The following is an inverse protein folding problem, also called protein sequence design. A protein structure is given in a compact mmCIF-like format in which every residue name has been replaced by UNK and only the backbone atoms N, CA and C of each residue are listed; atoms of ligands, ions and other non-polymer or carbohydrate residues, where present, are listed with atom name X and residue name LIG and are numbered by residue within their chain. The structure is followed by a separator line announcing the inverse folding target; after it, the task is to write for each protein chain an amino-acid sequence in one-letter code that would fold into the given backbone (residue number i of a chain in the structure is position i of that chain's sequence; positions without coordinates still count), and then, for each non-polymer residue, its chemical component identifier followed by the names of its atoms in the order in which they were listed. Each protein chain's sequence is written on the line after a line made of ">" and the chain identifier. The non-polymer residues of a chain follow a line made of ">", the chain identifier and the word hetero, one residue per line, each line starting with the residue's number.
data_IF_804943708563
#
_entry.id   IF_804943708563
#
_cell.length_a   1.000
_cell.length_b   1.000
_cell.length_c   1.000
_cell.angle_alpha   90.00
_cell.angle_beta   90.00
_cell.angle_gamma   90.00
#
_symmetry.space_group_name_H-M   'P 1'
#
loop_
_entity.id
_entity.type
_entity.pdbx_description
1 polymer ?
#
# COMPACT_ATOMS: atom_id res chain seq x y z
N UNK A 1 9.84 -22.00 25.50
CA UNK A 1 8.67 -23.18 25.88
C UNK A 1 8.48 -22.77 26.77
N UNK A 2 6.92 -22.44 27.19
CA UNK A 2 6.23 -22.41 28.55
C UNK A 2 5.49 -23.71 29.01
N UNK A 3 5.55 -24.72 29.56
CA UNK A 3 4.58 -25.47 30.04
C UNK A 3 3.98 -25.50 31.64
N UNK A 4 2.83 -25.42 31.24
CA UNK A 4 1.68 -25.53 32.83
C UNK A 4 2.34 -26.24 33.61
N UNK A 5 2.56 -25.85 35.27
CA UNK A 5 3.07 -26.63 35.66
C UNK A 5 1.80 -28.16 36.50
N UNK A 6 0.83 -27.48 36.20
CA UNK A 6 -0.40 -28.21 37.07
C UNK A 6 -0.92 -28.82 35.66
N UNK A 7 -1.21 -28.65 34.72
CA UNK A 7 -2.15 -28.98 33.30
C UNK A 7 -0.87 -29.87 32.80
N UNK A 8 0.34 -29.80 32.45
CA UNK A 8 0.98 -29.99 31.77
C UNK A 8 0.77 -29.31 30.35
N UNK A 9 -0.15 -27.77 30.11
CA UNK A 9 -0.26 -27.24 29.08
C UNK A 9 1.02 -26.83 28.61
N UNK A 10 1.53 -26.50 27.08
CA UNK A 10 2.62 -25.67 26.67
C UNK A 10 2.36 -24.60 25.62
N UNK A 11 3.01 -23.84 25.56
CA UNK A 11 3.14 -22.81 24.91
C UNK A 11 4.79 -22.91 24.20
N UNK A 12 4.92 -22.57 22.84
CA UNK A 12 5.95 -22.53 22.00
C UNK A 12 6.13 -21.10 21.36
N UNK A 13 6.98 -20.41 21.10
CA UNK A 13 7.23 -19.46 20.14
C UNK A 13 9.08 -19.24 19.85
N UNK A 14 9.53 -18.84 19.00
CA UNK A 14 10.42 -18.12 18.48
C UNK A 14 10.71 -17.07 18.92
N UNK A 15 11.83 -16.01 18.52
CA UNK A 15 12.20 -15.25 18.72
C UNK A 15 13.94 -14.76 18.07
N UNK A 16 13.76 -13.36 17.56
CA UNK A 16 15.42 -13.08 16.98
C UNK A 16 15.93 -12.63 17.97
N UNK A 17 14.89 -11.81 19.12
CA UNK A 17 15.57 -10.97 19.84
C UNK A 17 14.95 -11.77 21.53
N UNK A 18 15.46 -12.86 21.60
CA UNK A 18 14.55 -13.44 23.05
C UNK A 18 14.57 -12.52 24.27
N UNK A 19 15.96 -11.53 24.36
CA UNK A 19 15.48 -10.77 26.19
C UNK A 19 14.16 -9.79 25.68
N UNK A 20 14.11 -8.97 24.51
CA UNK A 20 12.94 -8.55 23.73
C UNK A 20 11.29 -9.16 24.29
N UNK A 21 11.65 -10.09 23.75
CA UNK A 21 10.44 -11.20 24.43
C UNK A 21 10.05 -11.39 25.53
N UNK A 22 10.87 -12.12 26.30
CA UNK A 22 11.46 -12.22 27.47
C UNK A 22 10.70 -10.86 28.41
N UNK A 23 11.44 -9.72 28.28
CA UNK A 23 10.59 -8.62 29.08
C UNK A 23 9.46 -8.47 28.39
N UNK A 24 8.66 -8.53 27.45
CA UNK A 24 7.43 -8.30 27.14
C UNK A 24 6.52 -9.18 27.99
N UNK A 25 6.71 -10.60 28.22
CA UNK A 25 6.37 -11.62 28.73
C UNK A 25 6.16 -11.18 30.48
N UNK A 26 7.16 -10.66 30.85
CA UNK A 26 7.98 -10.46 32.63
C UNK A 26 7.08 -9.25 32.79
N UNK A 27 7.23 -8.51 32.11
CA UNK A 27 5.98 -7.15 32.48
C UNK A 27 5.26 -6.91 32.47
N UNK A 28 4.00 -8.26 31.66
CA UNK A 28 2.84 -7.94 31.68
C UNK A 28 2.18 -7.15 30.77
N UNK A 29 3.23 -6.66 29.84
CA UNK A 29 2.30 -5.54 28.77
C UNK A 29 1.95 -6.01 27.77
N UNK A 30 0.54 -6.75 27.56
CA UNK A 30 0.63 -7.28 26.65
C UNK A 30 -0.79 -7.84 26.43
N UNK A 31 -1.60 -7.60 25.34
CA UNK A 31 -2.51 -7.95 25.10
C UNK A 31 -3.33 -9.11 25.58
N UNK A 32 -4.42 -9.29 25.99
CA UNK A 32 -5.28 -10.82 26.93
C UNK A 32 -6.01 -11.09 25.51
N UNK A 33 -5.11 -11.68 24.70
CA UNK A 33 -5.42 -12.77 23.57
C UNK A 33 -4.71 -13.90 23.20
N UNK A 34 -5.98 -14.84 22.85
CA UNK A 34 -5.60 -16.51 22.98
C UNK A 34 -5.54 -17.18 23.97
N UNK A 35 -5.08 -17.92 23.95
CA UNK A 35 -5.03 -19.15 25.30
C UNK A 35 -3.61 -18.94 26.01
N UNK A 36 -2.69 -18.28 25.71
CA UNK A 36 -1.30 -18.21 26.72
C UNK A 36 -1.35 -17.37 27.24
N UNK A 37 -1.64 -16.05 26.86
CA UNK A 37 -1.47 -14.64 27.78
C UNK A 37 -2.09 -14.54 28.14
N UNK A 38 -3.48 -14.94 28.35
CA UNK A 38 -4.82 -14.74 29.65
C UNK A 38 -4.36 -15.53 30.82
N UNK A 39 -3.81 -17.03 30.44
CA UNK A 39 -3.32 -17.72 31.19
C UNK A 39 -2.35 -16.99 32.35
N UNK A 40 -1.26 -16.67 31.65
CA UNK A 40 0.14 -16.35 31.86
C UNK A 40 -0.38 -14.97 32.90
N UNK A 41 -1.14 -14.17 32.63
CA UNK A 41 -1.53 -12.93 33.19
C UNK A 41 -2.33 -13.39 34.87
N UNK A 42 -3.43 -14.09 34.56
CA UNK A 42 -4.06 -14.67 35.73
C UNK A 42 -3.10 -15.15 36.44
N UNK A 43 -2.05 -16.48 36.18
CA UNK A 43 -1.40 -17.39 36.79
C UNK A 43 -0.31 -16.79 37.43
N UNK A 44 0.56 -15.93 36.41
CA UNK A 44 1.94 -15.11 37.03
C UNK A 44 2.84 -16.42 36.33
N UNK A 45 3.82 -15.82 35.92
CA UNK A 45 5.32 -16.83 35.65
C UNK A 45 5.08 -18.50 36.53
N UNK A 46 4.87 -17.67 37.72
CA UNK A 46 5.38 -19.07 38.87
C UNK A 46 4.47 -20.31 38.48
N UNK A 47 3.51 -20.05 37.70
CA UNK A 47 2.84 -21.51 37.13
C UNK A 47 3.21 -22.05 35.89
N UNK A 48 4.30 -21.66 36.27
CA UNK A 48 5.11 -22.18 34.27
C UNK A 48 6.14 -22.40 34.44
N UNK A 49 6.87 -23.59 33.96
CA UNK A 49 7.95 -24.19 33.73
C UNK A 49 8.92 -23.50 31.99
N UNK A 50 9.77 -22.88 32.36
CA UNK A 50 10.23 -21.85 31.12
C UNK A 50 11.22 -23.25 30.90
N UNK A 51 11.50 -23.59 29.08
CA UNK A 51 12.84 -24.21 28.73
C UNK A 51 12.99 -23.13 27.65
N UNK A 52 14.03 -22.76 27.36
CA UNK A 52 14.49 -22.30 26.45
C UNK A 52 15.73 -23.10 25.78
N UNK A 53 15.70 -22.66 24.12
CA UNK A 53 16.91 -23.54 23.04
C UNK A 53 17.04 -22.56 22.50
N UNK A 54 18.71 -22.46 23.08
CA UNK A 54 19.24 -21.79 22.04
C UNK A 54 20.25 -22.35 20.89
N UNK A 55 19.70 -21.80 19.55
CA UNK A 55 20.79 -22.31 18.78
C UNK A 55 21.63 -21.25 18.38
N UNK A 56 22.96 -21.84 17.85
CA UNK A 56 23.99 -21.39 17.69
C UNK A 56 23.89 -21.11 16.53
N UNK A 57 24.32 -19.65 16.32
CA UNK A 57 24.59 -18.60 15.02
C UNK A 57 25.50 -18.95 13.68
N UNK A 58 26.26 -19.79 14.87
CA UNK A 58 27.29 -20.30 13.51
C UNK A 58 26.90 -21.86 12.80
N UNK A 59 25.58 -22.30 12.89
CA UNK A 59 25.48 -23.75 13.07
C UNK A 59 23.96 -23.72 11.94
N UNK A 60 23.17 -22.90 12.50
CA UNK A 60 21.67 -22.66 12.61
C UNK A 60 21.09 -21.04 12.08
N UNK A 61 20.44 -21.41 11.07
CA UNK A 61 20.23 -19.73 10.58
C UNK A 61 18.63 -19.64 11.67
N UNK A 62 17.78 -18.06 11.17
CA UNK A 62 17.03 -17.57 11.87
C UNK A 62 16.01 -18.52 11.50
N UNK A 63 15.82 -19.43 10.12
CA UNK A 63 14.63 -20.27 9.59
C UNK A 63 14.23 -21.64 10.23
N UNK A 64 15.99 -22.01 11.08
CA UNK A 64 16.01 -23.11 11.50
C UNK A 64 15.05 -22.83 13.13
N UNK A 65 15.16 -21.68 13.54
CA UNK A 65 14.15 -21.61 14.57
C UNK A 65 12.76 -21.21 14.36
N UNK A 66 12.45 -21.55 13.44
CA UNK A 66 10.65 -21.25 12.92
C UNK A 66 10.69 -22.74 12.47
N UNK A 67 11.94 -23.60 12.35
CA UNK A 67 11.24 -24.93 11.48
C UNK A 67 11.24 -25.62 13.47
N UNK A 68 11.96 -25.41 13.97
CA UNK A 68 12.25 -26.08 15.46
C UNK A 68 11.24 -25.76 15.54
N UNK A 69 10.07 -24.41 16.00
CA UNK A 69 8.77 -24.17 16.74
C UNK A 69 7.82 -24.70 15.47
N UNK A 70 7.85 -24.95 14.66
CA UNK A 70 6.94 -25.66 13.62
C UNK A 70 6.76 -27.41 13.81
N UNK A 71 7.51 -27.23 14.40
CA UNK A 71 7.95 -28.81 14.41
C UNK A 71 7.40 -28.94 16.08
N UNK A 72 7.22 -28.17 16.93
CA UNK A 72 6.75 -27.86 18.58
C UNK A 72 5.07 -28.36 18.05
N UNK A 73 4.94 -27.28 16.91
CA UNK A 73 3.37 -26.83 17.15
C UNK A 73 2.62 -28.10 16.54
N UNK A 74 2.78 -28.83 15.83
CA UNK A 74 2.62 -30.30 15.28
C UNK A 74 1.85 -30.93 16.42
N UNK A 75 3.01 -31.05 17.36
CA UNK A 75 2.68 -32.33 18.63
C UNK A 75 1.23 -31.22 19.06
N UNK A 76 0.33 -31.78 19.76
CA UNK A 76 -0.65 -31.81 20.33
C UNK A 76 -0.87 -30.98 21.60
N UNK A 77 0.26 -31.64 22.51
CA UNK A 77 0.65 -31.46 23.64
C UNK A 77 0.97 -29.56 23.91
N UNK A 78 1.25 -28.85 22.67
CA UNK A 78 1.40 -27.50 22.57
C UNK A 78 -0.07 -26.78 22.15
N UNK A 79 -1.09 -27.39 23.05
CA UNK A 79 -2.30 -26.55 23.17
C UNK A 79 -2.86 -25.43 23.46
N UNK A 80 -1.68 -24.44 23.90
CA UNK A 80 -1.75 -23.22 24.47
C UNK A 80 -1.51 -22.32 22.83
N UNK A 81 -0.77 -22.49 22.32
CA UNK A 81 -0.67 -21.95 20.84
C UNK A 81 -1.99 -22.03 20.04
N UNK A 82 -2.71 -20.98 19.41
CA UNK A 82 -3.86 -20.54 18.82
C UNK A 82 -3.66 -21.39 17.54
N UNK A 83 -2.70 -20.88 16.66
CA UNK A 83 -2.09 -21.04 15.71
C UNK A 83 -1.45 -22.24 15.78
N UNK A 84 -1.58 -23.27 14.60
CA UNK A 84 -0.85 -25.00 14.66
C UNK A 84 0.54 -24.45 13.68
N UNK A 85 0.33 -23.32 13.20
CA UNK A 85 1.13 -22.14 12.18
C UNK A 85 2.71 -21.35 12.41
N UNK A 86 3.56 -22.05 12.08
CA UNK A 86 4.57 -20.88 12.79
C UNK A 86 4.68 -19.45 11.58
N UNK A 87 4.66 -18.38 12.33
CA UNK A 87 4.29 -17.51 11.95
C UNK A 87 5.82 -16.76 11.10
N UNK A 88 6.29 -17.22 10.22
CA UNK A 88 7.43 -17.04 9.42
C UNK A 88 6.82 -15.74 9.16
N UNK A 89 7.08 -14.81 9.80
CA UNK A 89 6.58 -13.06 9.42
C UNK A 89 7.08 -12.87 8.20
N UNK A 90 6.31 -12.26 7.43
CA UNK A 90 6.09 -11.84 5.76
C UNK A 90 7.44 -11.72 5.26
N UNK A 91 8.16 -12.91 4.80
CA UNK A 91 9.38 -13.16 4.50
C UNK A 91 10.04 -12.48 3.14
N UNK A 92 9.35 -11.52 2.89
CA UNK A 92 9.82 -10.73 1.50
C UNK A 92 9.42 -9.47 1.82
N UNK A 93 10.55 -8.57 2.34
CA UNK A 93 9.75 -7.11 2.21
C UNK A 93 9.34 -6.11 0.92
N UNK A 94 8.89 -5.74 0.47
CA UNK A 94 8.44 -5.90 -0.69
C UNK A 94 9.60 -5.39 -1.81
N UNK A 95 9.80 -5.99 -2.62
CA UNK A 95 10.99 -5.69 -3.18
C UNK A 95 10.92 -4.71 -4.19
N UNK A 96 11.71 -3.79 -5.14
CA UNK A 96 11.92 -2.82 -5.67
C UNK A 96 13.11 -3.00 -6.76
N UNK A 97 12.52 -2.74 -7.80
CA UNK A 97 13.83 -2.71 -9.40
C UNK A 97 13.81 -1.43 -9.96
N UNK A 98 15.06 -0.43 -9.66
CA UNK A 98 15.19 0.24 -9.96
C UNK A 98 15.85 0.49 -11.66
N UNK A 99 14.65 0.77 -12.58
CA UNK A 99 15.18 0.60 -13.91
C UNK A 99 15.34 1.87 -14.42
N UNK A 100 16.15 1.96 -15.70
CA UNK A 100 16.09 3.37 -16.69
C UNK A 100 14.70 3.20 -17.35
N UNK A 101 14.39 4.65 -17.70
CA UNK A 101 12.72 4.95 -18.34
C UNK A 101 12.72 4.06 -19.10
N UNK A 102 13.27 3.21 -20.22
CA UNK A 102 12.97 2.50 -21.52
C UNK A 102 12.73 0.88 -20.80
N UNK A 103 13.05 0.64 -19.62
CA UNK A 103 13.05 -0.63 -19.09
C UNK A 103 14.01 -1.36 -19.20
N UNK A 104 14.83 -1.31 -20.51
CA UNK A 104 15.77 -1.47 -20.85
C UNK A 104 17.23 -2.08 -19.62
N UNK A 105 17.39 -1.20 -18.71
CA UNK A 105 18.73 -1.72 -18.10
C UNK A 105 18.12 -1.69 -16.45
N UNK A 106 18.31 -2.52 -15.85
CA UNK A 106 18.15 -2.66 -14.41
C UNK A 106 19.12 -1.65 -13.90
N UNK A 107 19.56 -0.93 -13.28
CA UNK A 107 20.50 -0.77 -12.31
C UNK A 107 20.47 -1.00 -10.69
N UNK A 108 19.20 -1.38 -10.13
CA UNK A 108 18.98 -1.89 -9.01
C UNK A 108 18.12 -2.97 -8.63
N UNK A 109 18.28 -3.64 -7.31
CA UNK A 109 17.25 -4.67 -7.25
C UNK A 109 17.39 -4.77 -6.08
N UNK A 110 16.45 -4.09 -4.92
CA UNK A 110 15.90 -4.18 -3.55
C UNK A 110 15.39 -5.72 -3.13
N UNK A 111 15.88 -6.25 -2.11
CA UNK A 111 14.98 -7.43 -1.93
C UNK A 111 13.76 -7.14 -0.61
N UNK A 112 14.08 -5.61 -0.48
CA UNK A 112 12.64 -4.80 0.37
C UNK A 112 13.08 -2.94 -0.11
N UNK A 113 11.76 -2.45 0.32
CA UNK A 113 11.66 -1.48 0.87
C UNK A 113 12.54 -0.12 1.30
N UNK A 114 13.06 -1.29 2.41
CA UNK A 114 13.89 -0.86 3.76
C UNK A 114 15.35 -0.99 3.32
N UNK A 115 15.80 -2.25 2.46
CA UNK A 115 17.22 -1.96 1.47
C UNK A 115 17.14 -0.88 0.80
N UNK A 116 16.47 -0.55 -0.21
CA UNK A 116 16.07 0.61 -1.09
C UNK A 116 16.64 2.02 -0.19
N UNK A 117 16.12 2.23 0.73
CA UNK A 117 16.32 2.98 1.80
C UNK A 117 17.60 3.47 2.45
N UNK A 118 18.07 2.14 2.40
CA UNK A 118 19.53 2.08 3.14
C UNK A 118 20.31 2.15 2.45
N UNK A 119 20.40 1.48 1.12
CA UNK A 119 21.09 1.30 -0.13
C UNK A 119 21.00 2.66 -1.04
N UNK A 120 20.19 2.77 -1.33
CA UNK A 120 20.05 4.11 -2.44
C UNK A 120 19.62 5.36 -1.71
N UNK A 121 18.73 5.49 -0.21
CA UNK A 121 18.47 6.77 0.11
C UNK A 121 17.31 6.85 -0.29
N UNK A 122 16.49 6.39 -0.55
CA UNK A 122 14.96 6.35 -0.65
C UNK A 122 13.91 6.04 -0.92
N UNK A 123 13.18 7.06 0.62
CA UNK A 123 12.02 6.70 1.26
C UNK A 123 11.35 5.80 1.28
N UNK A 124 10.97 5.26 1.82
CA UNK A 124 10.19 3.77 1.76
C UNK A 124 8.78 4.48 1.56
N UNK A 125 8.48 5.29 2.09
CA UNK A 125 6.97 6.37 1.70
C UNK A 125 6.99 6.90 -0.06
N UNK A 126 8.51 7.47 -0.14
CA UNK A 126 9.07 7.61 -1.52
C UNK A 126 8.89 6.56 -2.86
N UNK A 127 9.74 5.37 -2.15
CA UNK A 127 9.22 4.20 -2.76
C UNK A 127 7.77 3.98 -2.87
N UNK A 128 6.86 3.85 -2.15
CA UNK A 128 5.77 3.33 -2.51
C UNK A 128 5.05 4.18 -3.44
N UNK A 129 5.25 5.67 -3.15
CA UNK A 129 4.62 6.65 -3.69
C UNK A 129 5.12 6.68 -5.42
N UNK A 130 6.11 6.29 -5.97
CA UNK A 130 6.86 5.85 -7.41
C UNK A 130 6.24 4.64 -7.59
N UNK A 131 6.31 4.19 -6.82
CA UNK A 131 6.05 2.29 -7.66
C UNK A 131 4.34 2.70 -7.73
N UNK A 132 3.62 3.02 -6.78
CA UNK A 132 2.10 2.46 -7.14
C UNK A 132 2.26 3.78 -8.28
N UNK A 133 2.40 4.76 -8.15
CA UNK A 133 2.16 6.26 -9.45
C UNK A 133 2.63 5.78 -10.76
N UNK A 134 3.51 4.81 -10.92
CA UNK A 134 4.25 4.31 -11.89
C UNK A 134 5.08 5.89 -12.51
N UNK A 135 5.34 6.89 -11.66
CA UNK A 135 6.42 8.10 -12.31
C UNK A 135 7.41 7.83 -12.05
N UNK A 136 8.12 8.62 -13.27
CA UNK A 136 9.79 8.29 -13.10
C UNK A 136 9.83 9.03 -11.66
N UNK A 137 11.01 8.41 -10.86
CA UNK A 137 11.69 8.99 -9.91
C UNK A 137 12.74 9.84 -10.15
N UNK A 138 12.93 11.32 -9.65
CA UNK A 138 14.25 11.95 -10.14
C UNK A 138 13.97 12.06 -11.85
N UNK A 139 13.05 12.11 -12.32
CA UNK A 139 12.64 12.09 -14.14
C UNK A 139 13.80 11.09 -14.88
N UNK A 140 14.60 9.94 -13.99
CA UNK A 140 15.59 9.38 -14.95
C UNK A 140 15.30 7.89 -14.97
N UNK A 141 14.90 7.80 -13.57
CA UNK A 141 14.63 6.00 -12.85
C UNK A 141 13.15 5.58 -12.77
N UNK A 142 12.68 4.37 -13.05
CA UNK A 142 11.57 3.72 -13.16
C UNK A 142 11.25 2.92 -12.20
N UNK A 143 10.95 3.47 -11.33
CA UNK A 143 10.87 2.24 -9.46
C UNK A 143 9.22 1.29 -10.05
N UNK A 144 10.08 -0.19 -10.17
CA UNK A 144 8.77 -1.34 -10.11
C UNK A 144 8.53 -1.97 -8.65
N UNK A 145 7.87 -3.23 -9.18
CA UNK A 145 7.65 -3.96 -7.59
C UNK A 145 7.83 -5.13 -8.53
N UNK A 146 8.11 -5.36 -9.77
CA UNK A 146 8.43 -6.76 -10.41
C UNK A 146 9.55 -6.33 -11.34
N UNK A 147 10.38 -7.88 -11.88
CA UNK A 147 11.49 -7.95 -12.31
C UNK A 147 10.75 -7.50 -14.07
N UNK A 148 11.50 -6.77 -15.14
CA UNK A 148 11.41 -7.21 -16.12
C UNK A 148 12.52 -8.12 -16.90
N UNK A 149 12.13 -9.32 -17.92
CA UNK A 149 12.81 -10.40 -18.24
C UNK A 149 13.72 -10.08 -19.19
N UNK A 150 13.79 -8.96 -20.39
CA UNK A 150 14.08 -8.42 -21.50
C UNK A 150 14.95 -7.71 -20.40
N UNK A 151 15.53 -7.06 -19.79
CA UNK A 151 16.35 -6.16 -19.16
C UNK A 151 17.97 -6.31 -18.86
N UNK A 152 18.41 -5.69 -19.25
CA UNK A 152 20.12 -6.26 -19.43
C UNK A 152 20.01 -5.28 -17.73
N UNK A 153 21.45 -6.34 -16.96
CA UNK A 153 21.93 -5.46 -15.75
C UNK A 153 22.89 -4.48 -16.18
N UNK A 154 22.99 -3.40 -15.09
CA UNK A 154 23.79 -2.52 -15.31
C UNK A 154 25.14 -2.96 -14.96
N UNK A 155 26.01 -2.49 -15.43
CA UNK A 155 27.75 -2.51 -14.89
C UNK A 155 27.84 -1.60 -14.20
N UNK A 156 27.32 -0.54 -14.31
CA UNK A 156 27.43 0.82 -13.31
C UNK A 156 27.34 0.09 -11.40
N UNK A 157 28.70 0.98 -10.75
CA UNK A 157 28.55 0.29 -9.56
C UNK A 157 27.29 1.00 -8.50
N UNK A 158 27.74 0.50 -7.53
CA UNK A 158 26.15 1.12 -6.29
C UNK A 158 26.69 2.56 -6.13
N UNK A 159 27.79 2.99 -6.19
CA UNK A 159 28.69 4.18 -5.77
C UNK A 159 28.23 5.10 -6.93
N UNK A 160 28.47 4.60 -8.07
CA UNK A 160 28.18 5.27 -8.93
C UNK A 160 26.96 6.05 -9.08
N UNK A 161 25.92 4.58 -9.09
CA UNK A 161 24.71 5.34 -9.01
C UNK A 161 23.84 6.20 -7.96
N UNK A 162 24.69 5.65 -6.76
CA UNK A 162 24.27 6.96 -5.78
C UNK A 162 24.80 8.65 -6.44
N UNK A 163 25.82 8.49 -6.81
CA UNK A 163 26.06 9.76 -7.16
C UNK A 163 25.12 10.59 -8.17
N UNK A 164 24.72 10.05 -9.21
CA UNK A 164 24.04 10.37 -10.37
C UNK A 164 22.55 10.53 -9.41
N UNK A 165 22.24 9.98 -8.76
CA UNK A 165 20.86 10.10 -7.95
C UNK A 165 21.07 11.23 -7.11
N UNK A 166 22.22 11.37 -6.53
CA UNK A 166 22.66 12.72 -5.40
C UNK A 166 22.54 13.60 -6.60
N UNK A 167 23.45 13.88 -7.37
CA UNK A 167 23.06 15.13 -8.04
C UNK A 167 21.86 15.30 -8.49
N UNK A 168 20.79 14.69 -9.34
CA UNK A 168 19.49 14.42 -9.72
C UNK A 168 18.74 15.29 -8.47
N UNK A 169 18.85 14.72 -7.76
CA UNK A 169 18.43 15.23 -6.11
C UNK A 169 18.59 16.62 -5.90
N UNK A 170 19.68 17.15 -5.97
CA UNK A 170 20.41 18.69 -5.92
C UNK A 170 19.99 19.24 -6.71
N UNK A 171 19.84 18.93 -8.05
CA UNK A 171 19.26 19.37 -9.42
C UNK A 171 17.05 19.33 -9.14
N UNK A 172 16.90 18.49 -9.15
CA UNK A 172 15.24 18.32 -9.15
C UNK A 172 15.27 19.63 -7.78
N UNK A 173 15.94 19.67 -6.56
CA UNK A 173 15.82 20.55 -5.42
C UNK A 173 16.34 22.22 -5.74
N UNK A 174 17.54 22.50 -6.93
CA UNK A 174 17.39 23.72 -7.50
C UNK A 174 16.68 23.98 -8.78
N UNK A 175 15.86 23.53 -9.33
CA UNK A 175 14.61 23.23 -10.17
C UNK A 175 13.69 23.52 -9.14
N UNK A 176 13.43 22.73 -7.88
CA UNK A 176 12.30 23.19 -7.29
C UNK A 176 12.09 24.14 -6.11
N UNK A 177 13.32 24.64 -6.18
CA UNK A 177 13.32 26.45 -5.41
C UNK A 177 13.34 27.62 -6.49
N UNK A 178 13.20 26.98 -8.30
CA UNK A 178 13.66 27.76 -9.28
C UNK A 178 12.11 27.79 -10.21
N UNK A 179 11.74 26.43 -10.35
CA UNK A 179 10.50 26.60 -11.30
C UNK A 179 9.11 25.84 -10.52
N UNK A 180 8.35 27.69 -10.85
CA UNK A 180 7.19 27.15 -10.78
C UNK A 180 6.68 26.50 -11.39
N UNK A 181 5.88 26.07 -11.46
CA UNK A 181 5.14 24.70 -12.56
C UNK A 181 4.19 25.94 -13.60
N UNK A 182 4.81 25.95 -14.81
CA UNK A 182 4.23 26.75 -15.85
C UNK A 182 3.08 26.63 -15.68
N UNK A 183 2.02 27.61 -15.88
CA UNK A 183 0.22 27.49 -16.22
C UNK A 183 -0.29 28.06 -17.96
N UNK A 184 -0.88 27.62 -18.26
CA UNK A 184 -1.99 27.72 -19.49
C UNK A 184 -2.82 28.80 -18.65
N UNK A 185 -3.41 29.28 -19.27
CA UNK A 185 -4.53 30.54 -19.28
C UNK A 185 -5.41 30.65 -20.70
N UNK A 186 -6.54 29.59 -20.84
CA UNK A 186 -6.99 29.61 -21.83
C UNK A 186 -8.09 30.77 -22.06
N UNK A 187 -8.70 31.06 -22.61
CA UNK A 187 -9.32 32.43 -22.81
C UNK A 187 -10.58 32.11 -23.07
N UNK A 188 -11.75 31.54 -22.57
CA UNK A 188 -12.60 31.20 -22.90
C UNK A 188 -13.84 32.64 -24.33
N UNK A 189 -14.65 32.16 -25.03
CA UNK A 189 -15.43 32.74 -25.78
C UNK A 189 -16.59 33.30 -25.32
N UNK A 190 -16.66 34.26 -24.79
CA UNK A 190 -17.94 35.59 -24.22
C UNK A 190 -16.81 35.98 -22.92
N UNK A 191 -15.61 36.29 -22.84
CA UNK A 191 -14.94 36.99 -21.67
C UNK A 191 -15.04 38.24 -21.94
N UNK A 192 -15.44 39.43 -20.46
CA UNK A 192 -15.82 40.00 -20.70
C UNK A 192 -14.64 41.05 -20.28
N UNK A 193 -13.19 40.33 -19.70
CA UNK A 193 -11.88 40.87 -18.67
C UNK A 193 -11.28 41.49 -20.08
N UNK A 194 -11.25 40.73 -21.41
CA UNK A 194 -9.72 40.67 -22.11
C UNK A 194 -10.60 41.60 -23.52
N UNK A 195 -9.99 41.93 -24.58
CA UNK A 195 -10.40 42.31 -25.98
C UNK A 195 -10.77 41.05 -26.52
N UNK A 196 -11.67 41.32 -27.69
CA UNK A 196 -11.97 40.54 -28.25
C UNK A 196 -10.55 40.03 -29.09
N UNK A 197 -9.93 40.37 -29.62
CA UNK A 197 -8.67 40.03 -30.47
C UNK A 197 -8.29 38.87 -29.07
N UNK A 198 -8.22 38.56 -28.04
CA UNK A 198 -7.45 37.39 -27.22
C UNK A 198 -8.79 36.62 -27.05
N UNK A 199 -9.40 36.53 -27.17
CA UNK A 199 -10.54 35.62 -27.05
C UNK A 199 -10.36 34.16 -27.94
N UNK A 200 -10.50 32.92 -27.42
CA UNK A 200 -10.26 31.71 -27.73
C UNK A 200 -8.16 31.46 -27.88
N UNK A 201 -7.60 32.70 -27.42
CA UNK A 201 -6.26 32.44 -27.01
C UNK A 201 -5.79 31.63 -25.95
N UNK A 202 -4.65 31.53 -25.85
CA UNK A 202 -4.11 31.09 -24.49
C UNK A 202 -2.75 31.30 -24.05
N UNK A 203 -2.66 31.84 -23.21
CA UNK A 203 -1.67 32.82 -22.52
C UNK A 203 -0.77 31.70 -21.43
N UNK A 204 0.53 32.30 -21.43
CA UNK A 204 1.40 30.98 -21.17
C UNK A 204 2.31 32.29 -20.14
N UNK A 205 2.00 31.17 -18.76
CA UNK A 205 2.81 32.10 -17.56
C UNK A 205 4.08 30.94 -16.82
N UNK A 206 4.82 31.47 -16.40
CA UNK A 206 6.24 30.77 -15.90
C UNK A 206 5.68 30.26 -14.60
N UNK A 207 4.30 30.65 -14.00
CA UNK A 207 3.73 30.69 -12.57
C UNK A 207 2.76 30.49 -12.23
N UNK A 208 2.12 29.58 -11.37
CA UNK A 208 0.85 30.28 -10.84
C UNK A 208 0.84 31.61 -9.95
N UNK A 209 1.86 31.53 -9.70
CA UNK A 209 1.46 33.54 -8.98
C UNK A 209 1.55 34.58 -10.04
N UNK A 210 2.20 34.91 -11.34
CA UNK A 210 2.35 35.40 -12.37
C UNK A 210 0.70 35.16 -12.92
N UNK A 211 0.34 34.29 -13.06
CA UNK A 211 -1.35 33.92 -13.63
C UNK A 211 -2.08 34.61 -12.61
N UNK A 212 -1.78 34.55 -11.40
CA UNK A 212 -2.81 35.40 -10.60
C UNK A 212 -2.35 36.52 -10.36
N UNK A 213 -1.04 37.50 -10.49
CA UNK A 213 -1.09 38.84 -10.62
C UNK A 213 -1.57 38.90 -12.00
N UNK A 214 -1.59 38.40 -12.89
CA UNK A 214 -2.19 39.07 -14.52
C UNK A 214 -3.69 39.20 -14.03
N UNK A 215 -4.05 37.94 -13.14
CA UNK A 215 -5.69 37.86 -13.06
C UNK A 215 -6.29 39.21 -11.91
N UNK A 216 -5.36 39.39 -10.78
CA UNK A 216 -5.60 40.46 -10.29
C UNK A 216 -5.49 41.68 -11.26
N UNK A 217 -4.58 42.03 -12.27
CA UNK A 217 -4.52 43.27 -12.94
C UNK A 217 -5.45 43.34 -13.94
N UNK A 218 -6.49 42.57 -14.26
CA UNK A 218 -7.94 42.62 -14.47
C UNK A 218 -9.25 42.58 -13.47
N UNK A 219 -8.49 42.99 -12.28
CA UNK A 219 -9.61 43.14 -10.87
C UNK A 219 -10.29 41.65 -10.80
N UNK A 220 -9.75 40.66 -11.13
CA UNK A 220 -10.04 39.32 -10.54
C UNK A 220 -9.39 38.79 -9.15
N UNK A 221 -9.95 39.24 -8.16
CA UNK A 221 -9.25 38.32 -7.19
C UNK A 221 -9.99 36.74 -7.03
N UNK A 222 -8.63 36.14 -7.29
CA UNK A 222 -8.58 34.25 -6.73
C UNK A 222 -7.84 33.68 -5.95
N UNK A 223 -8.07 33.33 -4.33
CA UNK A 223 -6.95 32.73 -3.88
C UNK A 223 -6.01 31.70 -3.95
N UNK A 224 -5.05 31.32 -3.93
CA UNK A 224 -4.37 29.93 -4.65
C UNK A 224 -4.74 29.22 -4.30
N UNK A 225 -5.66 28.89 -3.18
CA UNK A 225 -5.66 27.12 -2.79
C UNK A 225 -7.15 26.94 -4.06
N UNK A 226 -7.99 28.03 -4.18
CA UNK A 226 -8.88 27.40 -4.75
C UNK A 226 -8.77 27.72 -6.77
N UNK A 227 -7.52 28.79 -7.02
CA UNK A 227 -7.43 28.71 -8.32
C UNK A 227 -6.23 27.43 -8.47
N UNK A 228 -5.18 26.45 -7.93
CA UNK A 228 -5.16 25.34 -7.15
C UNK A 228 -6.06 23.99 -7.41
N UNK A 229 -7.50 24.13 -6.86
CA UNK A 229 -8.46 23.08 -6.98
C UNK A 229 -9.34 23.71 -8.19
N UNK A 230 -9.29 24.58 -8.85
CA UNK A 230 -10.10 25.00 -10.26
C UNK A 230 -9.69 24.06 -11.32
N UNK A 231 -7.74 24.34 -11.71
CA UNK A 231 -7.13 23.52 -12.11
C UNK A 231 -7.29 21.88 -12.27
N UNK A 232 -7.35 21.47 -10.83
CA UNK A 232 -7.96 20.18 -10.90
C UNK A 232 -9.16 19.35 -11.36
N UNK A 233 -10.00 20.10 -11.06
CA UNK A 233 -11.22 20.25 -11.45
C UNK A 233 -11.40 20.23 -12.85
N UNK A 234 -10.71 20.91 -13.25
CA UNK A 234 -10.89 21.75 -14.94
C UNK A 234 -12.42 22.75 -15.05
N UNK A 235 -12.63 23.75 -13.73
CA UNK A 235 -13.24 24.28 -13.71
C UNK A 235 -12.91 25.67 -14.30
N UNK A 236 -13.96 26.29 -15.00
CA UNK A 236 -13.81 27.31 -15.22
C UNK A 236 -14.36 28.93 -14.66
N UNK A 237 -13.43 29.78 -14.67
CA UNK A 237 -13.73 30.93 -13.87
C UNK A 237 -13.78 32.32 -14.54
N UNK A 238 -14.76 33.07 -14.16
CA UNK A 238 -15.21 33.99 -15.37
C UNK A 238 -14.89 33.63 -16.53
N UNK A 239 -14.89 32.77 -17.59
CA UNK A 239 -14.94 32.25 -18.95
C UNK A 239 -12.89 32.30 -18.95
N UNK A 240 -12.33 32.39 -17.98
CA UNK A 240 -10.97 31.55 -18.01
C UNK A 240 -10.60 30.31 -17.23
N UNK A 241 -10.31 29.08 -18.18
CA UNK A 241 -9.72 28.08 -18.06
C UNK A 241 -8.39 27.69 -17.73
N UNK A 242 -7.71 27.59 -16.07
CA UNK A 242 -6.42 27.14 -16.11
C UNK A 242 -6.16 25.76 -15.86
N UNK A 243 -5.03 25.79 -16.57
CA UNK A 243 -4.14 24.35 -16.98
C UNK A 243 -3.11 24.64 -15.96
N UNK A 244 -2.41 23.71 -15.68
CA UNK A 244 -1.02 23.45 -15.23
C UNK A 244 -0.43 23.33 -17.06
N UNK A 245 0.52 23.63 -17.55
CA UNK A 245 1.40 23.17 -18.56
C UNK A 245 2.14 21.83 -17.81
N UNK A 246 2.02 21.25 -19.14
CA UNK A 246 2.34 19.42 -18.49
C UNK A 246 3.35 19.51 -18.52
N UNK A 247 3.83 18.67 -17.35
CA UNK A 247 5.27 18.67 -16.78
C UNK A 247 5.93 18.73 -17.93
N UNK A 248 6.94 18.93 -18.06
CA UNK A 248 8.22 18.22 -19.08
C UNK A 248 8.23 16.66 -18.63
N UNK A 249 7.21 15.61 -18.74
CA UNK A 249 7.82 14.01 -18.77
C UNK A 249 8.70 13.88 -19.78
N UNK A 250 9.66 13.12 -19.65
CA UNK A 250 10.74 13.08 -20.54
C UNK A 250 10.16 12.51 -21.76
N UNK A 251 11.17 13.07 -22.91
CA UNK A 251 10.22 12.66 -23.96
C UNK A 251 10.42 10.90 -24.20
N UNK A 252 9.38 10.68 -24.87
CA UNK A 252 8.94 9.11 -24.81
C UNK A 252 8.35 8.20 -23.34
N UNK A 253 8.01 9.23 -22.87
CA UNK A 253 6.77 8.60 -21.60
C UNK A 253 5.78 7.37 -22.10
N UNK A 254 5.21 8.27 -23.09
CA UNK A 254 3.79 7.75 -23.65
C UNK A 254 4.19 6.01 -24.34
N UNK A 255 5.47 6.14 -24.71
CA UNK A 255 6.27 4.48 -25.14
C UNK A 255 6.51 3.75 -23.96
N UNK A 256 6.78 3.97 -22.72
CA UNK A 256 6.80 3.26 -21.14
C UNK A 256 5.84 2.85 -21.21
N UNK A 257 4.48 3.61 -21.31
CA UNK A 257 2.79 3.34 -20.58
C UNK A 257 2.79 2.28 -21.57
N UNK A 258 2.77 2.55 -22.87
CA UNK A 258 2.31 1.26 -23.59
C UNK A 258 3.10 -0.52 -23.47
N UNK A 259 5.06 -0.36 -22.96
CA UNK A 259 5.55 -0.81 -22.35
C UNK A 259 4.90 -1.80 -20.97
N UNK A 260 4.55 -1.20 -20.09
CA UNK A 260 4.17 -1.41 -18.87
C UNK A 260 2.60 -1.75 -19.32
N UNK A 261 2.23 -1.52 -19.92
CA UNK A 261 0.62 -1.89 -19.93
C UNK A 261 0.64 -3.13 -21.31
N UNK A 262 1.24 -3.68 -22.01
CA UNK A 262 1.81 -4.79 -22.68
C UNK A 262 2.35 -5.91 -21.89
N UNK A 263 2.94 -5.34 -20.91
CA UNK A 263 3.26 -6.25 -19.29
C UNK A 263 2.61 -6.59 -18.55
N UNK A 264 1.77 -6.07 -18.95
CA UNK A 264 0.39 -6.52 -17.66
C UNK A 264 -0.59 -7.66 -18.17
N UNK A 265 -0.36 -7.27 -19.64
CA UNK A 265 -1.59 -8.23 -20.73
C UNK A 265 -0.36 -9.55 -20.69
N UNK A 266 0.31 -9.69 -20.49
CA UNK A 266 1.43 -10.91 -20.50
C UNK A 266 0.97 -11.29 -18.76
N UNK A 267 1.13 -10.78 -17.74
CA UNK A 267 1.05 -11.12 -16.37
C UNK A 267 -0.36 -11.24 -16.10
N UNK A 268 -1.03 -11.33 -17.16
CA UNK A 268 -2.84 -11.75 -16.83
C UNK A 268 -2.67 -13.17 -16.06
N UNK A 269 -1.52 -14.28 -16.72
CA UNK A 269 -1.90 -15.76 -16.03
C UNK A 269 -1.24 -15.87 -14.98
N UNK A 270 -0.41 -14.63 -14.04
CA UNK A 270 0.52 -15.22 -13.02
C UNK A 270 -0.26 -14.70 -11.96
N UNK A 271 -1.30 -13.55 -11.80
CA UNK A 271 -1.72 -12.61 -11.04
C UNK A 271 -3.23 -12.87 -10.84
N UNK A 272 -3.75 -14.17 -11.42
CA UNK A 272 -4.70 -14.79 -11.13
C UNK A 272 -5.23 -15.84 -10.39
N UNK A 273 -4.27 -15.61 -9.10
CA UNK A 273 -4.66 -15.95 -7.98
C UNK A 273 -4.35 -15.14 -6.54
N UNK A 274 -4.21 -14.02 -7.00
CA UNK A 274 -4.84 -13.04 -5.75
C UNK A 274 -6.45 -12.62 -5.91
N UNK A 275 -6.86 -14.01 -5.39
CA UNK A 275 -8.06 -13.62 -4.97
C UNK A 275 -8.46 -12.48 -4.88
N UNK A 276 -8.85 -11.42 -5.51
CA UNK A 276 -9.69 -10.68 -4.81
C UNK A 276 -10.43 -10.17 -3.46
N UNK A 277 -9.45 -10.45 -2.43
CA UNK A 277 -10.23 -10.30 -0.84
C UNK A 277 -11.18 -9.82 -0.67
N UNK A 278 -11.66 -8.47 -1.43
CA UNK A 278 -13.43 -8.16 -1.10
C UNK A 278 -14.31 -8.37 -1.78
N UNK A 279 -13.97 -9.58 -2.34
CA UNK A 279 -15.27 -9.97 -2.89
C UNK A 279 -15.60 -11.66 -2.34
N UNK A 280 -15.27 -12.02 -1.24
CA UNK A 280 -15.78 -13.41 -1.34
C UNK A 280 -16.92 -13.56 -1.50
N UNK A 281 -17.65 -14.85 -1.69
CA UNK A 281 -19.25 -14.88 -1.82
C UNK A 281 -19.30 -15.08 -0.15
N UNK A 282 -20.46 -14.64 0.12
CA UNK A 282 -21.76 -14.65 0.82
C UNK A 282 -22.53 -15.45 0.67
N UNK A 283 -23.05 -16.26 1.87
CA UNK A 283 -24.15 -17.39 2.25
C UNK A 283 -25.41 -16.74 3.37
N UNK A 284 -25.81 -16.56 2.98
CA UNK A 284 -27.57 -15.92 3.95
C UNK A 284 -28.26 -17.41 4.10
N UNK A 285 -28.60 -17.19 5.18
CA UNK A 285 -29.07 -18.51 5.49
C UNK A 285 -30.52 -17.68 6.74
N UNK A 286 -31.73 -18.82 6.96
CA UNK A 286 -32.90 -17.99 7.70
C UNK A 286 -33.63 -17.02 7.12
N UNK A 287 -34.58 -16.60 7.81
CA UNK A 287 -35.49 -15.57 8.02
C UNK A 287 -36.76 -16.14 6.84
N UNK A 288 -38.35 -15.44 7.43
CA UNK A 288 -39.47 -16.18 6.76
C UNK A 288 -39.88 -16.00 5.23
N UNK A 289 -38.55 -14.64 5.08
CA UNK A 289 -38.51 -14.52 3.37
C UNK A 289 -37.33 -15.05 2.37
N UNK A 290 -36.97 -16.13 3.14
CA UNK A 290 -35.90 -16.94 2.28
C UNK A 290 -36.51 -18.19 2.24
N UNK A 291 -36.68 -18.80 1.00
CA UNK A 291 -37.21 -20.30 1.19
C UNK A 291 -36.05 -21.15 1.28
N UNK A 292 -34.85 -20.86 0.52
CA UNK A 292 -33.49 -21.70 1.39
C UNK A 292 -32.40 -20.47 0.99
N UNK A 293 -31.30 -21.16 1.45
CA UNK A 293 -30.08 -20.31 1.03
C UNK A 293 -29.53 -19.61 0.35
N UNK A 294 -29.30 -18.85 -0.07
CA UNK A 294 -28.63 -17.91 -0.60
C UNK A 294 -27.53 -17.34 -0.98
N UNK A 295 -26.79 -17.69 -1.91
CA UNK A 295 -25.23 -17.13 -2.09
C UNK A 295 -25.51 -15.90 -2.87
N UNK A 296 -24.42 -14.99 -2.66
CA UNK A 296 -24.33 -13.51 -3.47
C UNK A 296 -22.55 -13.30 -4.08
N UNK A 297 -21.83 -13.39 -4.96
CA UNK A 297 -20.53 -13.11 -5.16
C UNK A 297 -20.31 -11.75 -5.01
N UNK A 298 -20.86 -10.95 -4.04
CA UNK A 298 -20.19 -9.75 -3.57
C UNK A 298 -21.35 -9.15 -2.29
N UNK A 299 -20.48 -8.17 -1.74
CA UNK A 299 -20.96 -7.15 -0.46
C UNK A 299 -22.25 -6.79 -1.36
N UNK A 300 -21.91 -5.97 -2.39
CA UNK A 300 -23.04 -5.19 -2.97
C UNK A 300 -24.25 -5.38 -3.83
N UNK A 301 -24.12 -6.73 -3.82
CA UNK A 301 -25.21 -7.80 -4.84
C UNK A 301 -26.04 -7.98 -2.86
N UNK A 302 -25.49 -8.85 -1.99
CA UNK A 302 -26.03 -8.90 -0.73
C UNK A 302 -26.93 -7.85 -0.45
N UNK A 303 -25.73 -6.75 -0.38
CA UNK A 303 -27.14 -5.19 0.64
C UNK A 303 -28.30 -4.84 -0.78
N UNK A 304 -28.33 -4.99 -1.73
CA UNK A 304 -29.06 -4.86 -2.67
C UNK A 304 -30.41 -5.51 -2.85
N UNK A 305 -30.11 -6.95 -2.40
CA UNK A 305 -31.26 -7.98 -2.23
C UNK A 305 -31.94 -7.85 -0.80
N UNK A 306 -31.48 -7.24 0.15
CA UNK A 306 -32.10 -6.63 1.34
C UNK A 306 -32.54 -5.78 0.89
N UNK A 307 -31.87 -4.40 0.46
CA UNK A 307 -33.03 -3.17 0.01
C UNK A 307 -34.48 -3.60 -0.43
N UNK A 308 -34.18 -4.60 -1.73
CA UNK A 308 -35.75 -5.02 -2.25
C UNK A 308 -36.50 -5.82 -1.26
N UNK A 309 -35.78 -6.25 -0.41
CA UNK A 309 -36.88 -6.92 0.75
C UNK A 309 -37.10 -6.21 1.71
N UNK A 310 -37.13 -4.71 1.77
CA UNK A 310 -37.34 -3.70 2.49
C UNK A 310 -36.20 -3.65 4.27
N UNK A 311 -35.79 -4.44 3.45
CA UNK A 311 -34.98 -4.59 5.12
C UNK A 311 -33.31 -4.09 4.96
N UNK A 312 -32.93 -2.74 5.61
CA UNK A 312 -31.82 -1.69 5.92
C UNK A 312 -30.50 -2.83 5.96
N UNK A 313 -29.65 -3.26 5.45
CA UNK A 313 -28.56 -3.66 5.37
C UNK A 313 -27.27 -2.30 5.07
N UNK A 314 -26.65 -2.22 5.99
CA UNK A 314 -25.41 -2.04 4.87
C UNK A 314 -24.64 -2.35 5.21
N UNK A 315 -23.04 -2.03 4.43
CA UNK A 315 -21.92 -2.41 4.18
C UNK A 315 -21.09 -2.36 5.59
N UNK A 316 -21.17 -1.80 6.65
CA UNK A 316 -20.87 -1.67 7.62
C UNK A 316 -21.17 -3.14 8.62
N UNK A 317 -22.93 -2.95 8.74
CA UNK A 317 -23.10 -3.78 9.18
C UNK A 317 -23.12 -5.56 8.62
N UNK A 318 -23.25 -5.22 7.66
CA UNK A 318 -23.07 -6.98 7.01
C UNK A 318 -21.07 -7.10 7.15
N UNK A 319 -20.56 -6.64 6.93
CA UNK A 319 -19.32 -6.99 7.80
C UNK A 319 -18.97 -7.41 9.06
N UNK A 320 -19.77 -6.63 9.75
CA UNK A 320 -19.75 -6.77 11.40
C UNK A 320 -20.34 -8.14 11.41
N UNK A 321 -21.29 -8.49 11.02
CA UNK A 321 -22.00 -9.69 11.02
C UNK A 321 -21.38 -11.11 10.60
N UNK A 322 -20.97 -10.47 9.57
CA UNK A 322 -20.02 -12.01 8.60
C UNK A 322 -18.48 -12.34 10.09
N UNK A 323 -18.16 -11.16 10.44
CA UNK A 323 -16.98 -11.39 11.55
C UNK A 323 -17.49 -11.82 12.97
N UNK A 324 -18.73 -11.22 13.81
CA UNK A 324 -19.10 -11.71 14.70
C UNK A 324 -20.40 -13.14 14.84
N UNK A 325 -20.62 -13.32 14.05
CA UNK A 325 -21.50 -14.30 13.69
C UNK A 325 -22.91 -14.42 13.72
N UNK A 326 -23.09 -13.06 14.48
CA UNK A 326 -24.90 -12.43 14.88
C UNK A 326 -25.68 -12.80 13.80
N UNK A 327 -27.04 -13.05 14.32
CA UNK A 327 -28.08 -12.98 13.59
C UNK A 327 -28.43 -11.73 13.60
N UNK A 328 -28.92 -11.07 12.19
CA UNK A 328 -29.30 -9.64 11.96
C UNK A 328 -30.83 -9.97 11.75
N UNK A 329 -32.36 -9.73 12.31
CA UNK A 329 -33.09 -9.81 11.70
C UNK A 329 -33.63 -11.23 11.12
N UNK A 330 -33.46 -12.48 11.82
CA UNK A 330 -33.83 -13.76 11.33
C UNK A 330 -32.89 -14.12 10.10
N UNK A 331 -31.93 -13.34 10.10
CA UNK A 331 -30.45 -13.75 9.04
C UNK A 331 -29.18 -13.99 9.28
N UNK A 332 -28.42 -14.89 8.92
CA UNK A 332 -26.81 -15.37 9.51
C UNK A 332 -26.47 -15.60 8.23
N UNK A 333 -25.20 -14.26 8.28
CA UNK A 333 -24.19 -14.43 7.43
C UNK A 333 -23.15 -14.79 7.53
N UNK A 334 -22.49 -15.64 6.40
CA UNK A 334 -20.91 -16.39 6.33
C UNK A 334 -20.27 -15.94 4.96
N UNK A 335 -19.02 -16.02 5.23
CA UNK A 335 -18.00 -16.18 4.35
C UNK A 335 -18.61 -17.45 3.84
N UNK A 336 -18.22 -18.15 2.53
CA UNK A 336 -18.02 -19.39 2.04
C UNK A 336 -16.30 -19.32 1.98
#
# INVERSE_FOLDING_TARGET
>A
MFIHKNTGDKYVGSSNLLRRRMDYYFNGDYPLAGKFLPLLYKEGLEAFKLRIFKLDSNKFSSQDALILEQFYLLDKEFNLNTLRVVNAGSSKGDPVYVYDLTCSILYYHAKSRIELKRVLNIHTETSKKYVDSKLPYLNKFLLLSYPIPTALTSDISLEELLGIMQDERKDTYKLGTRTSIPVELEIKEGNTFVSEASKGHTLKFDSLTSCMEYLRGLGLIIKRDTLTKYIKIEKVFHNFLCKYSDKTLPKNFDEIGLIIDEYKKLKVDTDSLIINRKNKPILVKGGAKLHMDKEFDSITEAIKHFDNLNIKLDSKTLYLRLKDGKIYKDYYFTYK
#
